data_IF_232967561661
#
_entry.id   IF_232967561661
#
_cell.length_a   1.000
_cell.length_b   1.000
_cell.length_c   1.000
_cell.angle_alpha   90.00
_cell.angle_beta   90.00
_cell.angle_gamma   90.00
#
_symmetry.space_group_name_H-M   'P 1'
#
loop_
_entity.id
_entity.type
_entity.pdbx_description
1 polymer ?
#
# COMPACT_ATOMS: atom_id res chain seq x y z
N UNK A 1 -19.40 -2.48 4.67
CA UNK A 1 -18.97 -3.28 3.79
C UNK A 1 -18.11 -2.54 2.48
N UNK A 2 -16.76 -3.60 3.21
CA UNK A 2 -16.31 -3.21 1.59
C UNK A 2 -16.13 -3.45 0.38
N UNK A 3 -16.59 -2.74 -0.96
CA UNK A 3 -16.09 -3.26 -2.08
C UNK A 3 -15.45 -2.88 -3.35
N UNK A 4 -14.02 -3.24 -2.76
CA UNK A 4 -12.90 -2.38 -3.74
C UNK A 4 -12.70 -3.51 -4.66
N UNK A 5 -12.69 -3.09 -5.80
CA UNK A 5 -11.89 -4.07 -6.74
C UNK A 5 -11.24 -3.32 -8.09
N UNK A 6 -10.28 -3.79 -8.37
CA UNK A 6 -9.12 -3.56 -9.50
C UNK A 6 -9.01 -4.95 -10.40
N UNK A 7 -10.10 -5.02 -11.12
CA UNK A 7 -9.71 -6.23 -12.16
C UNK A 7 -10.43 -7.53 -11.38
N UNK A 8 -9.77 -8.35 -11.74
CA UNK A 8 -9.70 -9.80 -10.79
C UNK A 8 -10.09 -9.42 -9.35
N UNK A 9 -9.10 -8.40 -8.69
CA UNK A 9 -8.34 -8.69 -7.38
C UNK A 9 -9.71 -7.72 -6.33
N UNK A 10 -10.31 -8.64 -5.58
CA UNK A 10 -11.26 -7.55 -4.94
C UNK A 10 -11.29 -7.87 -3.21
N UNK A 11 -11.77 -7.02 -2.71
CA UNK A 11 -12.16 -7.06 -1.50
C UNK A 11 -13.70 -6.76 -1.17
N UNK A 12 -14.12 -8.20 -0.11
CA UNK A 12 -15.51 -8.67 0.41
C UNK A 12 -15.94 -8.19 2.24
N UNK A 13 -14.69 -6.84 2.18
CA UNK A 13 -15.34 -6.66 3.43
C UNK A 13 -14.53 -7.28 4.94
N UNK A 14 -13.69 -8.12 4.37
CA UNK A 14 -12.85 -8.73 5.33
C UNK A 14 -11.38 -7.66 6.19
N UNK A 15 -10.99 -6.95 4.62
CA UNK A 15 -9.98 -6.07 5.26
C UNK A 15 -8.99 -6.46 4.19
N UNK A 16 -8.82 -7.15 3.51
CA UNK A 16 -8.27 -8.23 2.76
C UNK A 16 -8.43 -7.87 1.08
N UNK A 17 -7.83 -8.42 0.19
CA UNK A 17 -7.93 -8.65 -1.24
C UNK A 17 -7.63 -10.41 -1.94
N UNK A 18 -8.66 -10.10 -2.60
CA UNK A 18 -8.74 -11.97 -2.97
C UNK A 18 -8.28 -11.76 -4.96
N UNK A 19 -7.89 -12.73 -5.22
CA UNK A 19 -7.98 -13.00 -6.52
C UNK A 19 -8.91 -13.70 -7.14
N UNK A 20 -10.58 -12.74 -7.87
CA UNK A 20 -11.39 -13.29 -7.90
C UNK A 20 -11.44 -14.86 -9.00
N UNK A 21 -10.47 -14.62 -9.87
CA UNK A 21 -9.93 -15.79 -10.85
C UNK A 21 -9.46 -16.80 -10.93
N UNK A 22 -8.39 -17.07 -9.99
CA UNK A 22 -6.74 -17.61 -9.82
C UNK A 22 -6.97 -18.38 -8.91
N UNK A 23 -6.91 -17.61 -7.54
CA UNK A 23 -6.55 -18.82 -6.75
C UNK A 23 -7.76 -19.26 -5.64
N UNK A 24 -9.07 -19.04 -5.31
CA UNK A 24 -10.79 -19.00 -5.17
C UNK A 24 -10.21 -18.55 -3.85
N UNK A 25 -11.30 -17.92 -3.14
CA UNK A 25 -11.60 -16.83 -1.88
C UNK A 25 -11.32 -17.54 -0.91
N UNK A 26 -9.77 -17.73 -0.16
CA UNK A 26 -9.39 -18.36 0.98
C UNK A 26 -9.20 -17.16 2.28
N UNK A 27 -10.85 -17.38 3.20
CA UNK A 27 -10.90 -16.37 4.32
C UNK A 27 -9.48 -16.18 5.37
N UNK A 28 -8.43 -16.91 4.94
CA UNK A 28 -7.58 -16.52 6.05
C UNK A 28 -6.50 -16.68 5.35
N UNK A 29 -5.92 -15.97 4.25
CA UNK A 29 -5.14 -15.43 3.33
C UNK A 29 -4.93 -13.48 3.90
N UNK A 30 -4.11 -13.85 4.83
CA UNK A 30 -3.82 -11.95 5.33
C UNK A 30 -2.77 -11.44 5.04
N UNK A 31 -2.58 -11.46 3.64
CA UNK A 31 -1.33 -10.84 2.73
C UNK A 31 -1.33 -9.96 1.60
N UNK A 32 -2.69 -9.83 1.23
CA UNK A 32 -3.35 -8.45 0.71
C UNK A 32 -4.18 -7.19 1.17
N UNK A 33 -3.73 -6.79 2.24
CA UNK A 33 -4.34 -5.67 2.48
C UNK A 33 -5.30 -4.62 2.15
N UNK A 34 -6.86 -4.39 1.96
CA UNK A 34 -7.49 -3.81 1.47
C UNK A 34 -6.94 -2.09 1.22
N UNK A 35 -6.53 -1.35 0.38
CA UNK A 35 -6.61 0.02 0.88
C UNK A 35 -7.38 0.87 1.12
N UNK A 36 -8.78 0.16 0.67
CA UNK A 36 -10.24 0.99 1.04
C UNK A 36 -10.26 0.77 2.71
N UNK A 37 -10.73 -0.67 3.26
CA UNK A 37 -10.65 -0.95 4.65
C UNK A 37 -10.11 -1.10 5.27
N UNK A 38 -8.74 -1.37 4.57
CA UNK A 38 -7.47 -2.09 6.03
C UNK A 38 -6.23 -1.08 5.49
N UNK A 39 -6.50 0.58 5.32
CA UNK A 39 -5.91 1.50 5.02
C UNK A 39 -4.29 1.07 5.62
N UNK A 40 -4.40 1.03 6.93
CA UNK A 40 -3.36 1.05 8.18
C UNK A 40 -2.44 -0.37 7.56
N UNK A 41 -2.61 -1.31 8.01
CA UNK A 41 -2.18 -2.34 7.06
C UNK A 41 -1.05 -2.11 6.00
N UNK A 42 -2.53 -1.85 4.95
CA UNK A 42 -1.51 -1.54 3.73
C UNK A 42 -0.77 -0.84 3.31
N UNK A 43 -0.95 0.78 4.43
CA UNK A 43 0.47 1.32 4.10
C UNK A 43 1.51 0.69 4.94
N UNK A 44 1.39 0.15 5.83
CA UNK A 44 2.25 -0.28 6.45
C UNK A 44 2.96 -1.42 5.75
N UNK A 45 2.55 -2.32 5.13
CA UNK A 45 3.34 -3.22 4.50
C UNK A 45 3.82 -2.62 3.37
N UNK A 46 3.29 -1.85 2.49
CA UNK A 46 3.88 -1.12 1.37
C UNK A 46 5.21 -0.11 1.83
N UNK A 47 5.24 0.33 3.29
CA UNK A 47 6.77 1.10 3.70
C UNK A 47 7.86 0.02 3.91
N UNK A 48 7.52 -1.43 4.26
CA UNK A 48 7.86 -2.24 4.32
C UNK A 48 8.79 -2.64 2.87
N UNK A 49 7.83 -2.51 2.14
CA UNK A 49 8.57 -2.82 0.70
C UNK A 49 9.08 -1.70 0.01
N UNK A 50 8.92 -0.50 0.53
CA UNK A 50 9.68 0.59 0.08
C UNK A 50 10.82 0.63 0.55
N UNK A 51 11.01 0.32 1.98
CA UNK A 51 12.53 0.55 2.56
C UNK A 51 13.24 -0.75 2.34
N UNK A 52 13.24 -1.80 1.63
CA UNK A 52 13.75 -3.20 1.50
C UNK A 52 13.99 -3.35 0.17
N UNK A 53 12.88 -2.57 -0.80
CA UNK A 53 12.73 -2.85 -2.35
C UNK A 53 13.68 -2.03 -3.33
N UNK A 54 15.08 -1.72 -3.28
CA UNK A 54 15.91 -0.84 -3.80
C UNK A 54 15.31 -0.40 -5.78
N UNK A 55 15.06 -1.82 -6.14
CA UNK A 55 14.81 -1.87 -7.49
C UNK A 55 13.49 -3.25 -7.75
N UNK A 56 12.61 -2.88 -8.55
CA UNK A 56 11.54 -4.18 -9.14
C UNK A 56 11.84 -3.96 -10.55
N UNK A 57 11.65 -4.79 -11.13
CA UNK A 57 10.87 -4.76 -12.18
C UNK A 57 10.43 -6.14 -12.77
N UNK A 58 9.27 -5.97 -13.20
CA UNK A 58 8.07 -7.05 -14.59
C UNK A 58 8.59 -6.90 -15.78
N UNK A 59 7.57 -7.52 -16.72
CA UNK A 59 8.03 -7.52 -18.29
C UNK A 59 7.73 -6.10 -18.75
N UNK A 60 7.05 -5.28 -18.21
CA UNK A 60 6.29 -4.04 -18.53
C UNK A 60 6.32 -3.08 -17.84
N UNK A 61 7.18 -2.72 -16.66
CA UNK A 61 7.20 -1.75 -15.76
C UNK A 61 8.78 -2.02 -14.88
N UNK A 62 9.23 -1.26 -14.40
CA UNK A 62 10.36 -1.06 -13.22
C UNK A 62 9.93 -0.03 -12.55
N UNK A 63 10.78 0.08 -11.34
CA UNK A 63 11.04 1.09 -10.74
C UNK A 63 11.66 0.83 -9.06
N UNK A 64 11.33 1.53 -8.17
CA UNK A 64 12.28 1.54 -6.43
C UNK A 64 11.14 1.45 -5.98
N UNK A 65 11.70 0.97 -4.68
CA UNK A 65 10.58 1.28 -3.11
C UNK A 65 9.69 2.52 -3.27
N UNK A 66 10.95 3.80 -3.70
CA UNK A 66 10.08 4.91 -3.60
C UNK A 66 8.45 5.25 -4.50
N UNK A 67 8.89 4.24 -5.58
CA UNK A 67 7.38 4.01 -6.25
C UNK A 67 6.66 3.25 -6.09
N UNK A 68 6.92 2.47 -5.04
CA UNK A 68 5.65 1.49 -4.77
C UNK A 68 5.52 2.44 -3.46
N UNK A 69 5.97 3.06 -2.60
CA UNK A 69 5.23 4.00 -1.56
C UNK A 69 4.56 4.88 -1.94
N UNK A 70 4.65 5.49 -3.36
CA UNK A 70 4.15 7.29 -3.86
C UNK A 70 2.68 6.19 -4.37
N UNK A 71 2.68 4.85 -5.25
CA UNK A 71 1.66 4.20 -5.70
C UNK A 71 1.03 4.02 -4.45
N UNK A 72 1.21 3.38 -3.14
CA UNK A 72 0.36 3.10 -2.39
C UNK A 72 -0.50 4.13 -2.04
N UNK A 73 0.24 5.26 -1.44
CA UNK A 73 -0.19 6.69 -0.98
C UNK A 73 -1.30 6.94 -1.77
N UNK A 74 -1.08 7.02 -3.22
CA UNK A 74 -1.95 7.78 -4.05
C UNK A 74 -3.30 6.58 -4.46
N UNK A 75 -3.26 5.57 -4.04
CA UNK A 75 -4.12 4.49 -3.90
C UNK A 75 -4.95 4.49 -2.66
N UNK A 76 -4.53 4.92 -1.26
CA UNK A 76 -4.99 4.99 -0.13
C UNK A 76 -5.84 6.42 -0.09
N UNK A 77 -5.17 7.53 -0.70
CA UNK A 77 -5.72 8.60 -0.78
C UNK A 77 -7.01 8.83 -1.50
N UNK A 78 -7.47 7.90 -2.52
CA UNK A 78 -8.08 7.79 -3.70
C UNK A 78 -9.26 7.01 -2.86
N UNK A 79 -8.83 5.75 -2.54
CA UNK A 79 -9.93 4.96 -1.68
C UNK A 79 -10.58 5.62 -0.53
N UNK A 80 -9.75 5.88 0.24
CA UNK A 80 -10.08 5.64 1.97
C UNK A 80 -9.23 7.22 2.15
N UNK A 81 -9.81 8.56 1.62
CA UNK A 81 -9.21 9.49 2.15
C UNK A 81 -8.71 10.22 3.65
N UNK A 82 -9.60 10.06 4.56
CA UNK A 82 -9.40 10.04 5.71
C UNK A 82 -8.66 9.29 6.46
N UNK A 83 -8.67 7.91 6.13
CA UNK A 83 -8.32 6.89 7.14
C UNK A 83 -6.87 7.19 6.20
N UNK A 84 -6.50 7.50 5.24
CA UNK A 84 -5.12 7.17 4.43
C UNK A 84 -4.32 8.32 5.47
N UNK A 85 -5.21 9.48 5.48
CA UNK A 85 -4.59 10.54 6.19
C UNK A 85 -4.05 10.11 7.92
N UNK A 86 -5.36 9.94 8.23
CA UNK A 86 -4.73 9.34 9.46
C UNK A 86 -3.41 8.17 9.76
N UNK A 87 -3.61 7.14 9.04
CA UNK A 87 -2.59 5.86 8.68
C UNK A 87 -1.02 6.66 8.72
N UNK A 88 -1.71 7.64 7.79
CA UNK A 88 0.74 8.56 7.06
C UNK A 88 1.09 9.28 8.35
N UNK A 89 0.05 9.70 9.20
CA UNK A 89 0.57 10.49 10.47
C UNK A 89 0.65 9.26 11.72
N UNK A 90 -0.11 8.27 11.60
CA UNK A 90 0.47 7.13 12.33
C UNK A 90 1.94 6.64 11.77
N UNK A 91 2.03 6.72 11.03
CA UNK A 91 3.54 5.95 9.88
C UNK A 91 4.66 6.82 10.11
N UNK A 92 4.13 8.33 10.02
CA UNK A 92 5.38 8.70 10.40
C UNK A 92 6.14 8.79 9.26
N UNK A 93 7.49 8.91 9.32
CA UNK A 93 8.64 8.46 8.29
C UNK A 93 8.61 7.42 7.54
N UNK A 94 9.10 7.39 6.26
CA UNK A 94 9.47 6.37 5.42
C UNK A 94 10.70 6.68 4.93
N UNK A 95 11.65 5.67 4.64
CA UNK A 95 12.80 5.35 4.38
C UNK A 95 13.23 5.00 3.18
N UNK A 96 12.75 5.11 2.31
CA UNK A 96 12.24 4.19 1.20
C UNK A 96 13.53 4.34 -0.54
N UNK A 97 14.11 3.22 -0.44
CA UNK A 97 14.75 2.82 -1.21
C UNK A 97 15.16 3.26 -2.84
N UNK A 98 15.79 4.26 -3.45
CA UNK A 98 15.34 4.67 -4.39
C UNK A 98 16.37 4.10 -5.59
N UNK A 99 17.00 3.08 -6.24
CA UNK A 99 18.35 2.51 -7.02
C UNK A 99 19.49 3.14 -6.73
N UNK A 100 20.01 3.68 -7.32
CA UNK A 100 21.56 4.67 -7.20
C UNK A 100 21.00 5.82 -6.48
N UNK A 101 20.37 5.82 -6.40
CA UNK A 101 19.68 7.53 -5.97
C UNK A 101 19.96 7.61 -4.26
N UNK A 102 20.14 6.17 -3.36
CA UNK A 102 19.91 5.61 -2.09
C UNK A 102 18.66 5.94 -1.79
N UNK A 103 18.47 6.87 -0.58
CA UNK A 103 17.33 7.10 0.53
C UNK A 103 16.48 8.34 0.38
N UNK A 104 15.49 7.90 -0.03
CA UNK A 104 14.43 9.40 -0.26
C UNK A 104 13.07 8.91 1.11
N UNK A 105 13.44 9.95 1.82
CA UNK A 105 12.52 10.28 2.77
C UNK A 105 11.57 10.85 2.62
N UNK A 106 10.16 10.31 3.17
CA UNK A 106 8.62 11.02 3.31
C UNK A 106 8.27 10.75 4.74
N UNK A 107 8.10 11.95 4.48
CA UNK A 107 7.63 12.44 5.96
C UNK A 107 6.33 12.62 6.31
N UNK A 108 4.85 12.45 7.21
CA UNK A 108 4.23 12.68 7.65
C UNK A 108 3.79 12.98 9.18
N UNK A 109 4.18 14.73 8.93
CA UNK A 109 4.26 15.31 10.40
C UNK A 109 2.19 15.34 11.18
N UNK A 110 2.07 15.18 12.16
CA UNK A 110 0.98 15.58 12.87
C UNK A 110 0.68 16.61 12.63
N UNK A 111 -0.17 17.48 11.54
CA UNK A 111 -0.53 19.07 12.49
C UNK A 111 -1.08 19.20 13.54
N UNK A 112 -0.51 19.80 14.61
CA UNK A 112 -0.21 19.78 15.95
C UNK A 112 -1.87 20.40 16.27
N UNK A 113 -2.59 19.60 16.98
CA UNK A 113 -3.76 20.07 18.37
C UNK A 113 -4.94 21.14 17.56
#
# INVERSE_FOLDING_TARGET
MCNYQLGTIECRGDGYLWDADCDGYAPNEADHPCPSCNVQTFLQRSKEDAETTSEWSTMTAHGTGADIWRCAVATAEREAPDDAAAALRKIGTVLALAGEDGVVPFCYSQAGA
#
